data_IF_484637288157
#
_entry.id   IF_484637288157
#
_cell.length_a   1.000
_cell.length_b   1.000
_cell.length_c   1.000
_cell.angle_alpha   90.00
_cell.angle_beta   90.00
_cell.angle_gamma   90.00
#
_symmetry.space_group_name_H-M   'P 1'
#
loop_
_entity.id
_entity.type
_entity.pdbx_description
1 polymer ?
#
# COMPACT_ATOMS: atom_id res chain seq x y z
N UNK A 1 -17.88 6.75 -38.81
CA UNK A 1 -17.43 6.26 -37.08
C UNK A 1 -15.82 6.26 -37.54
N UNK A 2 -14.72 7.56 -36.69
CA UNK A 2 -13.44 7.51 -36.54
C UNK A 2 -12.87 6.24 -35.84
N UNK A 3 -11.92 5.28 -36.32
CA UNK A 3 -11.31 3.82 -36.28
C UNK A 3 -10.59 4.62 -35.15
N UNK A 4 -11.20 3.33 -34.12
CA UNK A 4 -9.91 3.39 -33.00
C UNK A 4 -8.68 3.18 -33.31
N UNK A 5 -8.00 4.50 -32.31
CA UNK A 5 -7.07 5.01 -32.46
C UNK A 5 -6.08 3.69 -31.61
N UNK A 6 -4.92 3.35 -31.82
CA UNK A 6 -4.06 2.40 -30.77
C UNK A 6 -2.65 2.92 -31.11
N UNK A 7 -2.22 3.13 -29.60
CA UNK A 7 -0.78 3.80 -29.63
C UNK A 7 -0.07 2.31 -28.84
N UNK A 8 1.24 2.59 -29.44
CA UNK A 8 2.49 1.43 -28.69
C UNK A 8 3.16 2.36 -27.98
N UNK A 9 3.23 1.57 -26.86
CA UNK A 9 4.09 2.25 -25.08
C UNK A 9 4.55 0.83 -24.90
N UNK A 10 5.88 1.75 -24.70
CA UNK A 10 6.96 0.35 -24.18
C UNK A 10 7.16 1.70 -22.61
N UNK A 11 7.45 0.52 -21.71
CA UNK A 11 7.94 1.20 -20.40
C UNK A 11 9.42 -0.01 -19.35
N UNK A 12 10.19 1.01 -19.60
CA UNK A 12 11.31 0.45 -18.65
C UNK A 12 11.98 0.72 -17.91
N UNK A 13 12.35 0.20 -16.48
CA UNK A 13 12.98 1.04 -15.48
C UNK A 13 14.40 0.53 -15.32
N UNK A 14 15.35 1.23 -14.56
CA UNK A 14 16.45 0.27 -14.17
C UNK A 14 16.14 -0.96 -12.87
N UNK A 15 15.08 -1.36 -12.87
CA UNK A 15 14.75 -2.26 -12.12
C UNK A 15 14.70 -3.82 -13.24
N UNK A 16 14.88 -3.32 -14.27
CA UNK A 16 14.88 -4.13 -15.59
C UNK A 16 15.93 -4.63 -16.33
N UNK A 17 17.29 -3.97 -15.65
CA UNK A 17 18.48 -4.35 -16.17
C UNK A 17 19.27 -5.58 -15.10
N UNK A 18 19.39 -6.38 -16.16
CA UNK A 18 19.91 -7.50 -15.84
C UNK A 18 21.39 -7.76 -14.93
N UNK A 19 21.65 -8.18 -13.83
CA UNK A 19 22.45 -8.45 -12.63
C UNK A 19 24.03 -8.26 -13.40
N UNK A 20 24.31 -8.93 -14.32
CA UNK A 20 25.37 -8.87 -15.24
C UNK A 20 25.30 -7.59 -16.11
N UNK A 21 24.67 -7.41 -16.56
CA UNK A 21 24.53 -6.13 -17.33
C UNK A 21 24.92 -4.39 -16.73
N UNK A 22 24.20 -4.94 -14.97
CA UNK A 22 25.01 -3.79 -13.75
C UNK A 22 26.45 -3.84 -13.45
N UNK A 23 26.49 -5.23 -13.50
CA UNK A 23 28.59 -5.00 -13.15
C UNK A 23 29.09 -4.75 -14.86
N UNK A 24 28.84 -5.07 -15.77
CA UNK A 24 29.10 -4.12 -16.95
C UNK A 24 29.19 -2.77 -16.94
N UNK A 25 27.90 -2.48 -16.76
CA UNK A 25 28.17 -1.34 -16.57
C UNK A 25 28.84 -0.67 -15.64
N UNK A 26 28.89 -0.65 -14.16
CA UNK A 26 29.93 -0.26 -12.99
C UNK A 26 31.29 -0.50 -13.60
N UNK A 27 31.65 -1.18 -14.24
CA UNK A 27 33.01 -1.43 -14.68
C UNK A 27 33.20 -0.52 -16.12
N UNK A 28 32.50 -0.65 -16.86
CA UNK A 28 32.29 0.88 -18.40
C UNK A 28 32.42 2.14 -17.81
N UNK A 29 32.01 2.06 -16.22
CA UNK A 29 31.35 3.79 -15.96
C UNK A 29 33.05 4.15 -15.12
N UNK A 30 33.49 3.48 -14.96
CA UNK A 30 35.18 3.77 -14.38
C UNK A 30 36.07 4.24 -15.47
N UNK A 31 35.62 3.84 -16.65
CA UNK A 31 36.12 4.40 -17.90
C UNK A 31 35.53 5.86 -18.21
N UNK A 32 34.18 5.49 -18.48
CA UNK A 32 33.50 7.09 -19.32
C UNK A 32 31.96 6.45 -18.54
N UNK A 33 31.12 7.74 -18.47
CA UNK A 33 30.14 7.40 -18.08
C UNK A 33 28.94 7.60 -19.26
N UNK A 34 29.47 8.13 -20.27
CA UNK A 34 28.77 8.33 -21.36
C UNK A 34 28.87 6.74 -22.18
N UNK A 35 29.86 6.09 -21.93
CA UNK A 35 29.68 4.39 -22.95
C UNK A 35 28.88 3.60 -21.82
N UNK A 36 29.29 3.64 -20.46
CA UNK A 36 28.27 3.22 -19.70
C UNK A 36 26.87 3.30 -19.89
N UNK A 37 26.71 4.42 -19.83
CA UNK A 37 25.16 4.89 -20.10
C UNK A 37 24.36 4.32 -21.69
N UNK A 38 25.30 4.17 -22.92
CA UNK A 38 24.76 3.63 -23.87
C UNK A 38 24.90 2.55 -23.93
N UNK A 39 25.67 1.76 -23.14
CA UNK A 39 25.41 -0.11 -22.59
C UNK A 39 23.95 -0.28 -22.30
N UNK A 40 23.72 0.31 -21.20
CA UNK A 40 22.50 0.77 -20.35
C UNK A 40 21.17 0.58 -21.16
N UNK A 41 21.18 1.57 -22.16
CA UNK A 41 20.55 2.74 -23.29
C UNK A 41 20.02 1.44 -24.63
N UNK A 42 21.38 0.85 -24.98
CA UNK A 42 21.29 -0.26 -26.21
C UNK A 42 20.27 -1.36 -25.48
N UNK A 43 20.38 -1.83 -24.22
CA UNK A 43 19.77 -3.27 -23.93
C UNK A 43 18.55 -2.66 -23.24
N UNK A 44 18.00 -1.43 -22.69
CA UNK A 44 16.76 -1.00 -22.88
C UNK A 44 15.96 -0.33 -24.02
N UNK A 45 16.81 -0.17 -25.12
CA UNK A 45 15.82 -0.07 -26.35
C UNK A 45 15.34 -0.99 -26.79
N UNK A 46 16.47 -2.26 -27.05
CA UNK A 46 16.73 -3.53 -27.44
C UNK A 46 15.50 -4.34 -26.65
N UNK A 47 15.11 -4.35 -25.82
CA UNK A 47 14.01 -4.92 -24.82
C UNK A 47 13.21 -4.34 -24.57
N UNK A 48 12.98 -3.23 -25.67
CA UNK A 48 11.42 -2.14 -25.68
C UNK A 48 10.16 -3.44 -25.77
N UNK A 49 9.39 -3.57 -24.78
CA UNK A 49 8.25 -4.51 -25.58
C UNK A 49 6.63 -3.24 -25.68
N UNK A 50 6.57 -2.89 -26.60
CA UNK A 50 4.89 -2.45 -26.97
C UNK A 50 3.81 -3.61 -26.66
N UNK A 51 3.16 -2.34 -26.03
CA UNK A 51 1.68 -2.97 -25.96
C UNK A 51 0.61 -1.69 -26.23
N UNK A 52 -0.02 -2.77 -26.80
CA UNK A 52 -1.20 -1.54 -27.59
C UNK A 52 -2.18 -1.12 -26.57
N UNK A 53 -2.60 0.24 -26.18
CA UNK A 53 -3.65 1.38 -25.67
C UNK A 53 -4.48 1.57 -26.19
N UNK A 54 -5.82 1.00 -26.29
CA UNK A 54 -6.79 1.88 -27.33
C UNK A 54 -7.45 3.45 -26.86
N UNK A 55 -7.01 4.64 -27.59
CA UNK A 55 -7.71 5.78 -26.72
C UNK A 55 -9.00 5.51 -26.64
N UNK A 56 -9.84 5.10 -26.98
CA UNK A 56 -11.33 5.09 -26.78
C UNK A 56 -11.65 4.38 -25.29
N UNK A 57 -10.68 3.94 -24.55
CA UNK A 57 -10.83 4.03 -23.25
C UNK A 57 -10.48 4.69 -22.50
N UNK A 58 -10.18 6.23 -22.47
CA UNK A 58 -9.78 7.30 -21.96
C UNK A 58 -11.00 8.40 -22.63
N UNK A 59 -11.42 7.75 -23.33
CA UNK A 59 -12.62 8.98 -23.89
C UNK A 59 -13.74 9.15 -23.39
N UNK A 60 -14.48 7.43 -22.69
CA UNK A 60 -15.55 7.25 -21.63
C UNK A 60 -15.15 7.41 -20.12
N UNK A 61 -13.59 7.42 -19.74
CA UNK A 61 -13.40 8.05 -18.24
C UNK A 61 -12.04 8.62 -18.00
N UNK A 62 -12.06 10.17 -17.79
CA UNK A 62 -11.16 10.89 -17.54
C UNK A 62 -10.63 10.71 -16.40
N UNK A 63 -10.70 9.84 -15.21
CA UNK A 63 -9.99 9.05 -14.29
C UNK A 63 -8.86 8.33 -15.10
N UNK A 64 -9.22 7.68 -16.32
CA UNK A 64 -8.03 6.72 -16.28
C UNK A 64 -6.87 7.29 -17.84
N UNK A 65 -7.14 8.62 -17.47
CA UNK A 65 -6.37 9.29 -18.33
C UNK A 65 -4.82 8.82 -18.07
N UNK A 66 -4.17 8.09 -16.61
CA UNK A 66 -3.06 8.04 -15.85
C UNK A 66 -2.63 6.72 -16.14
N UNK A 67 -3.89 5.77 -16.67
CA UNK A 67 -3.49 4.00 -16.80
C UNK A 67 -2.53 3.52 -18.08
N UNK A 68 -2.44 4.79 -19.23
CA UNK A 68 -1.70 4.04 -20.28
C UNK A 68 -0.27 3.25 -19.90
N UNK A 69 0.03 3.07 -18.77
CA UNK A 69 1.07 2.33 -18.61
C UNK A 69 0.48 0.58 -18.35
N UNK A 70 -0.31 0.64 -18.48
CA UNK A 70 -1.19 -1.00 -18.31
C UNK A 70 -1.85 -1.24 -19.65
N UNK A 71 -2.27 -2.37 -20.62
CA UNK A 71 -2.13 -2.49 -21.53
C UNK A 71 -4.00 -3.06 -21.76
N UNK A 72 -4.57 -2.85 -23.13
CA UNK A 72 -5.91 -3.37 -22.66
C UNK A 72 -6.55 -4.30 -22.40
N UNK A 73 -5.70 -5.31 -22.11
CA UNK A 73 -5.64 -6.73 -21.97
C UNK A 73 -5.58 -6.88 -20.08
N UNK A 74 -4.61 -6.31 -19.53
CA UNK A 74 -4.54 -5.80 -18.21
C UNK A 74 -5.20 -4.99 -17.48
N UNK A 75 -5.76 -4.11 -18.62
CA UNK A 75 -6.98 -3.32 -17.71
C UNK A 75 -8.33 -4.12 -17.56
N UNK A 76 -8.59 -4.85 -18.84
CA UNK A 76 -9.67 -6.28 -18.43
C UNK A 76 -9.43 -6.67 -16.95
N UNK A 77 -8.29 -6.95 -17.00
CA UNK A 77 -8.08 -7.82 -15.47
C UNK A 77 -8.29 -6.91 -14.15
N UNK A 78 -7.90 -5.66 -14.34
CA UNK A 78 -8.36 -3.84 -13.35
C UNK A 78 -9.95 -4.26 -13.19
N UNK A 79 -10.56 -4.13 -14.17
CA UNK A 79 -12.43 -4.27 -14.17
C UNK A 79 -12.50 -5.74 -13.50
N UNK A 80 -12.42 -6.70 -13.72
CA UNK A 80 -12.53 -7.58 -13.20
C UNK A 80 -12.22 -7.75 -11.62
N UNK A 81 -11.35 -7.32 -11.22
CA UNK A 81 -11.13 -7.57 -9.72
C UNK A 81 -11.66 -5.99 -9.12
N UNK A 82 -12.37 -4.97 -9.89
CA UNK A 82 -13.22 -3.98 -9.60
C UNK A 82 -14.72 -3.87 -9.41
N UNK A 83 -15.27 -5.44 -10.52
CA UNK A 83 -16.37 -5.53 -10.58
C UNK A 83 -16.70 -6.08 -9.46
N UNK A 84 -17.84 -5.85 -8.97
CA UNK A 84 -18.57 -6.14 -7.82
C UNK A 84 -17.77 -6.23 -6.36
N UNK A 85 -16.59 -5.67 -6.11
CA UNK A 85 -15.81 -5.34 -5.08
C UNK A 85 -15.89 -3.92 -4.44
N UNK A 86 -16.18 -4.03 -2.97
CA UNK A 86 -15.88 -3.37 -1.69
C UNK A 86 -14.52 -2.28 -2.58
N UNK A 87 -14.66 -1.07 -2.35
CA UNK A 87 -13.43 -0.23 -1.84
C UNK A 87 -12.98 -0.31 -0.61
N UNK A 88 -12.11 -0.52 -0.48
CA UNK A 88 -11.04 0.13 1.05
C UNK A 88 -12.19 0.58 1.54
N UNK A 89 -11.92 2.05 1.26
CA UNK A 89 -12.36 3.25 1.76
C UNK A 89 -13.92 2.83 2.20
N UNK A 90 -14.97 2.23 1.26
CA UNK A 90 -16.38 1.96 1.96
C UNK A 90 -16.66 0.37 2.93
N UNK A 91 -15.34 -0.22 2.69
CA UNK A 91 -15.42 -1.06 3.58
C UNK A 91 -14.77 -0.38 5.12
N UNK A 92 -13.82 0.51 4.87
CA UNK A 92 -13.55 0.65 6.36
C UNK A 92 -14.73 2.28 6.68
N UNK A 93 -15.91 2.15 6.43
CA UNK A 93 -16.97 3.35 6.90
C UNK A 93 -17.69 2.80 8.01
N UNK A 94 -17.50 3.87 8.80
CA UNK A 94 -18.55 3.30 10.22
C UNK A 94 -19.22 4.96 10.74
N UNK A 95 -20.36 4.37 10.78
CA UNK A 95 -21.45 5.66 11.17
C UNK A 95 -21.28 6.87 10.45
N UNK A 96 -21.12 6.14 8.72
CA UNK A 96 -21.06 7.43 7.23
C UNK A 96 -20.18 7.82 7.46
N UNK A 97 -18.78 7.47 8.29
CA UNK A 97 -17.31 8.43 7.99
C UNK A 97 -16.47 6.82 7.91
N UNK A 98 -15.40 7.50 6.81
CA UNK A 98 -14.37 6.55 6.39
C UNK A 98 -13.15 6.77 7.30
N UNK A 99 -13.06 5.55 8.10
CA UNK A 99 -11.97 5.36 8.84
C UNK A 99 -10.62 4.75 8.58
N UNK A 100 -10.07 5.50 7.40
CA UNK A 100 -8.53 5.32 6.85
C UNK A 100 -7.77 6.75 7.37
N UNK A 101 -6.98 6.89 8.39
CA UNK A 101 -6.18 7.98 8.78
C UNK A 101 -4.28 7.19 8.43
N UNK A 102 -4.04 8.73 8.73
CA UNK A 102 -2.53 9.05 8.61
C UNK A 102 -1.79 8.86 9.72
N UNK A 103 -1.82 7.96 10.24
CA UNK A 103 -1.54 7.55 12.03
C UNK A 103 -2.40 7.71 12.55
N UNK A 104 -2.44 7.44 13.78
CA UNK A 104 -3.49 7.92 14.89
C UNK A 104 -2.79 8.83 15.82
N UNK A 105 -1.65 9.67 15.96
CA UNK A 105 -0.95 10.07 16.55
C UNK A 105 -1.42 11.54 16.07
N UNK A 106 -1.62 12.45 17.45
CA UNK A 106 -1.96 13.65 16.72
C UNK A 106 -1.31 14.83 16.01
N UNK A 107 -1.31 15.51 15.53
CA UNK A 107 -0.21 16.55 14.98
C UNK A 107 0.17 17.27 16.35
N UNK A 108 -0.30 17.53 17.07
CA UNK A 108 0.83 18.21 18.10
C UNK A 108 1.47 17.32 19.18
N UNK A 109 1.21 16.34 19.22
CA UNK A 109 2.01 14.93 19.64
C UNK A 109 3.52 14.26 18.92
N UNK A 110 2.71 14.44 17.42
CA UNK A 110 4.39 15.05 16.37
C UNK A 110 4.91 15.25 16.55
N UNK A 111 4.84 16.64 16.45
CA UNK A 111 5.73 18.19 16.70
C UNK A 111 6.43 18.07 17.95
N UNK A 112 5.65 17.32 19.36
CA UNK A 112 6.55 17.34 20.29
C UNK A 112 6.96 15.88 20.72
N UNK A 113 7.74 15.17 19.87
CA UNK A 113 7.19 13.99 20.20
C UNK A 113 8.02 12.92 21.37
N UNK A 114 9.36 13.72 21.80
CA UNK A 114 10.02 13.23 22.99
C UNK A 114 9.15 13.82 24.04
N UNK A 115 7.94 14.70 24.60
CA UNK A 115 7.47 14.46 25.60
C UNK A 115 6.22 13.63 25.67
N UNK A 116 5.82 13.15 23.91
CA UNK A 116 4.88 12.22 24.67
C UNK A 116 5.53 10.61 24.36
N UNK A 117 6.93 10.60 23.97
CA UNK A 117 7.28 9.30 24.34
C UNK A 117 8.87 8.77 24.81
N UNK A 118 8.66 7.38 25.44
CA UNK A 118 9.75 7.32 26.16
C UNK A 118 10.70 5.92 25.10
N UNK A 119 12.06 6.35 25.66
CA UNK A 119 12.36 4.63 25.30
C UNK A 119 11.98 3.27 25.85
N UNK A 120 11.57 2.15 24.95
CA UNK A 120 11.28 0.98 25.09
C UNK A 120 11.67 0.45 26.32
N UNK A 121 13.36 0.65 26.77
CA UNK A 121 14.09 0.32 27.91
C UNK A 121 13.68 1.13 29.06
N UNK A 122 13.01 1.98 29.10
CA UNK A 122 12.92 2.92 30.72
C UNK A 122 11.20 2.94 30.82
N UNK A 123 10.66 1.40 30.27
CA UNK A 123 9.15 1.25 30.23
C UNK A 123 8.89 0.97 32.00
N UNK A 124 7.87 1.07 32.77
CA UNK A 124 7.69 0.88 34.00
C UNK A 124 6.93 -0.29 33.68
N UNK A 125 6.60 -1.06 34.42
CA UNK A 125 6.45 -2.62 34.27
C UNK A 125 4.56 -2.70 33.97
N UNK A 126 3.83 -1.98 34.45
CA UNK A 126 2.38 -1.32 34.01
C UNK A 126 2.07 -0.24 32.83
N UNK A 127 3.27 -0.54 32.04
CA UNK A 127 2.90 0.47 31.10
C UNK A 127 1.91 0.44 29.92
N UNK A 128 1.98 -0.74 29.98
CA UNK A 128 0.16 -0.87 28.71
C UNK A 128 -0.81 -0.37 28.56
N UNK A 129 -1.25 0.13 29.93
CA UNK A 129 -2.59 0.92 30.35
C UNK A 129 -2.62 2.59 29.85
N UNK A 130 -0.98 2.98 29.85
CA UNK A 130 -0.66 4.12 29.83
C UNK A 130 -0.22 4.96 28.41
N UNK A 131 0.34 3.84 27.99
CA UNK A 131 1.48 3.54 26.25
C UNK A 131 1.11 2.30 25.62
N UNK A 132 1.33 2.60 24.44
CA UNK A 132 1.64 1.60 22.92
C UNK A 132 2.62 1.91 22.92
N UNK A 133 3.18 0.66 22.00
CA UNK A 133 4.22 0.68 20.84
C UNK A 133 4.01 1.37 19.98
N UNK A 134 5.47 2.29 20.05
CA UNK A 134 5.44 3.45 18.85
C UNK A 134 5.91 2.60 17.64
N UNK A 135 5.19 2.77 16.37
CA UNK A 135 4.99 2.38 15.08
C UNK A 135 5.49 3.64 14.37
N UNK A 136 6.60 3.47 13.38
CA UNK A 136 6.81 4.39 12.06
C UNK A 136 7.15 3.15 10.56
N UNK A 137 7.02 4.05 9.55
CA UNK A 137 6.78 2.80 8.08
C UNK A 137 8.13 2.00 8.26
N UNK A 138 8.68 2.31 8.71
CA UNK A 138 9.80 1.44 9.05
C UNK A 138 9.90 -0.07 9.48
N UNK A 139 8.40 -0.07 10.37
CA UNK A 139 8.38 -0.67 11.33
C UNK A 139 7.30 -2.14 10.50
N UNK A 140 6.46 -1.69 9.64
CA UNK A 140 5.68 -1.72 9.08
C UNK A 140 6.35 -3.23 8.23
N UNK A 141 5.88 -4.63 8.32
CA UNK A 141 5.78 -5.65 7.16
C UNK A 141 4.94 -6.23 6.64
N UNK A 142 5.01 -7.35 5.81
CA UNK A 142 4.12 -8.08 5.52
C UNK A 142 3.60 -8.45 6.48
N UNK A 143 2.05 -9.14 6.71
CA UNK A 143 1.27 -9.20 8.59
C UNK A 143 1.41 -8.86 9.66
N UNK A 144 3.10 -8.47 10.06
CA UNK A 144 3.11 -8.17 11.32
C UNK A 144 3.91 -6.90 11.36
N UNK A 145 3.93 -6.41 12.58
CA UNK A 145 4.68 -5.03 13.10
C UNK A 145 6.20 -5.67 12.98
N UNK A 146 7.29 -4.99 13.27
CA UNK A 146 8.46 -5.53 13.62
C UNK A 146 8.94 -4.51 14.78
N UNK A 147 8.25 -4.80 15.81
CA UNK A 147 9.08 -3.73 16.91
C UNK A 147 9.39 -4.92 17.60
N UNK A 148 10.61 -4.21 18.79
CA UNK A 148 11.34 -4.89 19.46
C UNK A 148 11.66 -3.92 20.50
N UNK A 149 11.09 -4.59 21.92
CA UNK A 149 12.38 -3.12 23.15
C UNK A 149 13.10 -3.10 23.35
N UNK A 150 14.47 -4.61 22.65
CA UNK A 150 16.03 -4.46 22.70
C UNK A 150 16.23 -3.30 21.51
N UNK A 151 15.45 -3.06 20.45
CA UNK A 151 16.38 -1.80 19.40
C UNK A 151 16.29 -0.70 19.98
N UNK A 152 17.51 -0.03 20.41
CA UNK A 152 17.35 1.29 20.59
C UNK A 152 16.82 2.58 20.45
N UNK A 153 15.93 2.27 18.86
CA UNK A 153 14.79 3.15 18.25
C UNK A 153 13.79 3.01 18.45
N UNK A 154 13.27 1.76 19.18
CA UNK A 154 11.75 1.54 19.60
C UNK A 154 11.57 2.31 20.91
N UNK A 155 10.73 3.17 20.56
CA UNK A 155 9.99 3.90 21.60
C UNK A 155 8.20 3.53 21.92
N UNK A 156 8.13 3.43 22.98
CA UNK A 156 6.47 3.76 23.35
C UNK A 156 6.00 5.15 23.63
N UNK A 157 4.22 5.05 23.32
CA UNK A 157 4.00 6.83 22.70
C UNK A 157 2.85 6.61 24.10
N UNK A 158 2.85 7.72 24.08
CA UNK A 158 1.51 7.57 25.45
C UNK A 158 0.26 7.65 24.68
N UNK A 159 -0.77 6.77 25.16
CA UNK A 159 -2.56 6.59 25.12
C UNK A 159 -3.17 7.88 24.93
N UNK A 160 -2.40 9.59 25.41
CA UNK A 160 -3.64 10.56 25.27
C UNK A 160 -2.47 11.36 24.20
N UNK A 161 -1.51 10.80 23.57
CA UNK A 161 -1.07 11.64 21.84
C UNK A 161 -1.86 10.91 20.97
N UNK A 162 -3.07 10.28 21.29
CA UNK A 162 -3.49 8.95 19.88
C UNK A 162 -4.78 9.99 20.13
N UNK A 163 -5.52 9.67 18.70
CA UNK A 163 -6.55 10.17 18.81
C UNK A 163 -7.63 9.34 19.30
N UNK A 164 -8.89 9.65 20.19
CA UNK A 164 -9.46 9.45 21.13
C UNK A 164 -11.03 8.87 20.11
N UNK A 165 -11.16 9.38 18.75
CA UNK A 165 -12.12 9.32 17.98
C UNK A 165 -12.23 8.04 16.76
N UNK A 166 -11.01 7.25 16.93
CA UNK A 166 -10.89 5.65 16.34
C UNK A 166 -12.04 4.79 16.87
N UNK A 167 -11.79 3.53 15.61
CA UNK A 167 -12.83 2.64 16.52
C UNK A 167 -11.39 1.46 17.21
N UNK A 168 -12.19 0.75 18.24
CA UNK A 168 -11.44 0.54 19.04
C UNK A 168 -12.28 -1.32 18.50
N UNK A 169 -11.38 -1.67 16.82
CA UNK A 169 -11.49 -2.78 16.34
C UNK A 169 -9.78 -3.02 15.97
N UNK A 170 -10.20 -4.37 15.16
CA UNK A 170 -8.92 -4.91 14.88
C UNK A 170 -9.22 -4.02 13.84
N UNK A 171 -7.70 -3.63 13.00
CA UNK A 171 -7.11 -2.77 12.00
C UNK A 171 -5.80 -3.49 11.19
N UNK A 172 -5.83 -2.76 10.20
CA UNK A 172 -4.67 -2.78 9.39
C UNK A 172 -3.87 -1.45 9.37
N UNK A 173 -2.02 -1.90 9.34
CA UNK A 173 -1.19 -0.64 9.57
C UNK A 173 -0.61 -1.10 7.96
N UNK A 174 -0.76 0.61 6.72
CA UNK A 174 -0.31 0.32 5.61
C UNK A 174 0.95 1.37 5.91
N UNK A 175 2.22 0.65 4.97
CA UNK A 175 3.34 1.07 5.22
C UNK A 175 2.79 2.38 4.09
N UNK A 176 3.67 3.41 4.46
CA UNK A 176 3.24 5.10 3.97
C UNK A 176 4.24 4.93 2.04
N UNK A 177 5.07 4.38 2.44
CA UNK A 177 6.40 4.48 1.40
C UNK A 177 6.96 3.12 1.04
N UNK A 178 6.57 2.22 0.30
CA UNK A 178 7.04 1.01 -0.44
C UNK A 178 7.41 0.63 -1.45
N UNK A 179 7.74 -0.51 -2.48
CA UNK A 179 7.63 -0.58 -3.63
C UNK A 179 6.60 -1.52 -3.84
N UNK A 180 5.51 -2.02 -2.97
CA UNK A 180 4.66 -2.40 -3.56
C UNK A 180 3.41 -2.47 -1.77
N UNK A 181 2.38 -2.62 -2.06
CA UNK A 181 1.71 -2.59 -1.05
C UNK A 181 1.74 -3.67 0.43
N UNK A 182 2.23 -2.84 1.54
CA UNK A 182 2.50 -3.36 2.42
C UNK A 182 1.96 -3.33 3.93
N UNK A 183 1.38 -4.20 4.53
CA UNK A 183 0.27 -4.40 5.37
C UNK A 183 0.37 -5.15 6.22
N UNK A 184 0.35 -4.91 7.74
CA UNK A 184 0.59 -5.34 8.63
C UNK A 184 -0.81 -5.85 9.84
N UNK A 185 -1.21 -6.57 10.27
CA UNK A 185 -2.19 -6.27 11.22
C UNK A 185 -2.18 -5.88 12.56
N UNK A 186 -3.36 -5.42 13.63
CA UNK A 186 -3.14 -5.03 14.72
C UNK A 186 -4.32 -5.47 15.43
N UNK A 187 -4.36 -6.52 15.60
CA UNK A 187 -5.44 -7.54 16.08
C UNK A 187 -6.45 -7.08 17.89
N UNK A 188 -5.62 -6.41 18.41
CA UNK A 188 -4.96 -6.01 19.79
C UNK A 188 -5.22 -4.81 20.24
N UNK A 189 -4.89 -3.90 19.15
CA UNK A 189 -4.63 -2.53 18.90
C UNK A 189 -3.60 -1.74 20.19
N UNK A 190 -2.25 -2.85 20.19
CA UNK A 190 -1.33 -2.61 21.16
C UNK A 190 -0.32 -1.61 20.18
N UNK A 191 -0.12 -1.06 19.30
CA UNK A 191 0.51 0.07 18.70
C UNK A 191 0.18 1.42 18.57
N UNK A 192 0.98 2.53 18.72
CA UNK A 192 0.60 3.86 18.38
C UNK A 192 1.20 4.40 17.04
N UNK A 193 0.64 4.44 15.86
CA UNK A 193 0.99 4.71 14.79
C UNK A 193 1.33 6.12 14.38
N UNK A 194 2.76 6.88 14.24
CA UNK A 194 3.32 8.13 13.20
C UNK A 194 2.40 7.94 11.93
N UNK A 195 2.01 9.11 11.43
CA UNK A 195 1.53 9.27 9.85
C UNK A 195 2.37 8.89 8.93
N UNK A 196 3.39 8.47 9.30
CA UNK A 196 4.07 7.09 7.80
C UNK A 196 3.68 5.49 7.83
N UNK A 197 2.34 5.43 8.57
CA UNK A 197 1.81 4.05 8.89
C UNK A 197 0.44 4.74 8.91
N UNK A 198 -0.23 4.12 7.33
CA UNK A 198 -1.96 4.91 7.58
C UNK A 198 -2.64 3.65 8.39
N UNK A 199 -3.82 3.73 9.38
CA UNK A 199 -4.57 2.99 9.93
C UNK A 199 -5.56 2.65 9.23
N UNK A 200 -6.21 1.57 9.22
CA UNK A 200 -7.47 1.12 8.31
C UNK A 200 -8.43 0.33 9.13
N UNK A 201 -9.51 0.84 9.20
CA UNK A 201 -10.42 -0.30 10.18
C UNK A 201 -11.61 -0.69 9.46
N UNK A 202 -11.30 -2.28 8.57
CA UNK A 202 -12.66 -2.75 8.56
C UNK A 202 -14.05 -2.90 8.73
N UNK A 203 -14.99 -2.55 8.34
CA UNK A 203 -16.27 -3.49 9.37
C UNK A 203 -17.07 -4.32 8.52
N UNK A 204 -17.04 -5.08 9.75
CA UNK A 204 -17.84 -6.11 9.66
C UNK A 204 -18.94 -5.98 8.92
N UNK A 205 -20.06 -5.30 9.33
CA UNK A 205 -21.10 -5.20 9.05
C UNK A 205 -21.27 -4.96 7.92
N UNK A 206 -20.15 -3.48 7.04
CA UNK A 206 -19.97 -3.05 5.58
C UNK A 206 -19.76 -4.63 4.87
N UNK A 207 -19.03 -5.31 5.31
CA UNK A 207 -18.20 -7.09 4.46
C UNK A 207 -19.95 -7.14 4.52
N UNK A 208 -20.09 -7.89 5.95
CA UNK A 208 -22.05 -8.62 5.43
C UNK A 208 -22.53 -7.73 4.68
N UNK A 209 -22.91 -6.63 4.58
CA UNK A 209 -23.92 -6.09 3.44
C UNK A 209 -23.39 -6.57 2.27
N UNK A 210 -22.37 -6.99 1.45
CA UNK A 210 -21.93 -7.28 0.20
C UNK A 210 -21.69 -8.56 0.24
N UNK A 211 -21.31 -9.02 1.10
CA UNK A 211 -20.77 -11.05 1.41
C UNK A 211 -21.79 -11.88 1.21
N UNK A 212 -23.13 -11.33 2.01
CA UNK A 212 -24.26 -12.29 2.31
C UNK A 212 -23.79 -12.97 3.44
N UNK A 213 -23.16 -12.85 4.46
CA UNK A 213 -22.72 -13.66 5.34
C UNK A 213 -21.93 -12.90 6.36
N UNK A 214 -21.89 -13.33 7.86
CA UNK A 214 -21.63 -12.78 9.37
C UNK A 214 -20.06 -12.88 8.72
N UNK A 215 -18.52 -11.96 9.25
CA UNK A 215 -17.78 -12.58 9.73
C UNK A 215 -16.92 -12.10 10.73
N UNK A 216 -16.30 -12.55 11.30
CA UNK A 216 -15.66 -12.29 13.00
C UNK A 216 -14.55 -11.10 12.01
N UNK A 217 -14.34 -9.90 13.00
CA UNK A 217 -13.64 -8.58 12.82
C UNK A 217 -12.03 -9.11 12.53
N UNK A 218 -11.31 -9.50 13.58
CA UNK A 218 -10.25 -10.55 13.37
C UNK A 218 -10.11 -11.19 11.65
N UNK A 219 -10.71 -11.97 11.51
CA UNK A 219 -10.87 -12.69 10.08
C UNK A 219 -10.78 -11.88 9.33
N UNK A 220 -12.14 -11.06 8.76
CA UNK A 220 -11.99 -9.92 8.25
C UNK A 220 -10.67 -9.18 8.00
N UNK A 221 -9.92 -8.66 9.03
CA UNK A 221 -8.74 -7.86 9.23
C UNK A 221 -8.05 -8.39 8.59
N UNK A 222 -7.35 -9.90 8.96
CA UNK A 222 -6.48 -10.97 8.34
C UNK A 222 -6.72 -11.43 6.60
N UNK A 223 -7.91 -11.22 6.24
CA UNK A 223 -8.54 -11.81 4.95
C UNK A 223 -8.16 -10.12 4.01
N UNK A 224 -8.55 -9.27 4.54
CA UNK A 224 -7.99 -7.87 4.02
C UNK A 224 -6.65 -7.46 3.43
N UNK A 225 -5.96 -7.82 4.88
CA UNK A 225 -3.81 -7.58 4.66
C UNK A 225 -3.61 -9.06 4.02
N UNK A 226 -4.56 -10.16 3.62
CA UNK A 226 -4.03 -11.21 2.66
C UNK A 226 -4.35 -10.47 0.92
N UNK A 227 -5.54 -9.93 1.06
CA UNK A 227 -5.99 -9.05 -0.60
C UNK A 227 -4.85 -8.52 -0.57
N UNK A 228 -4.76 -7.35 0.20
CA UNK A 228 -4.11 -6.43 0.40
C UNK A 228 -2.17 -6.91 -0.26
N UNK A 229 -1.64 -7.69 0.80
CA UNK A 229 -0.19 -7.86 0.13
C UNK A 229 0.23 -8.85 -0.89
N UNK A 230 -1.51 -9.31 -1.48
CA UNK A 230 -0.94 -10.40 -2.81
C UNK A 230 -0.56 -9.46 -3.64
N UNK A 231 0.25 -10.63 -4.91
CA UNK A 231 0.63 -10.47 -6.34
C UNK A 231 0.00 -9.82 -6.86
N UNK A 232 -1.70 -10.21 -7.06
CA UNK A 232 -2.57 -9.24 -7.30
C UNK A 232 -2.96 -7.92 -7.36
N UNK A 233 -3.01 -7.56 -5.71
CA UNK A 233 -3.46 -5.98 -5.82
C UNK A 233 -1.95 -5.38 -5.58
N UNK A 234 -0.59 -5.85 -6.01
CA UNK A 234 0.45 -5.39 -6.67
C UNK A 234 0.45 -4.87 -8.03
N UNK A 235 -0.46 -5.70 -8.74
CA UNK A 235 -0.45 -5.68 -10.47
C UNK A 235 -1.30 -4.80 -10.32
N UNK A 236 -2.65 -4.34 -10.20
CA UNK A 236 -3.40 -3.32 -9.78
C UNK A 236 -2.99 -2.01 -9.55
N UNK A 237 -2.29 -2.22 -8.28
CA UNK A 237 -1.75 -0.88 -7.98
C UNK A 237 -0.71 0.07 -9.22
N UNK A 238 0.25 -1.20 -9.93
CA UNK A 238 0.85 -0.93 -11.03
C UNK A 238 0.10 -0.64 -11.83
N UNK A 239 -1.08 -1.24 -12.71
CA UNK A 239 -2.05 -0.97 -13.60
C UNK A 239 -2.92 0.40 -13.39
N UNK A 240 -3.03 1.20 -11.94
CA UNK A 240 -3.51 1.61 -11.96
C UNK A 240 -3.13 3.15 -11.40
N UNK A 241 -1.70 3.61 -10.89
CA UNK A 241 -1.11 4.69 -10.34
C UNK A 241 0.17 4.49 -10.79
N UNK A 242 1.10 3.55 -11.81
CA UNK A 242 2.28 3.11 -12.01
C UNK A 242 3.03 5.05 -12.56
N UNK A 243 2.35 5.97 -12.71
CA UNK A 243 2.48 7.34 -13.05
C UNK A 243 2.68 7.71 -11.49
N UNK A 244 2.27 7.52 -10.44
CA UNK A 244 2.57 8.27 -9.47
C UNK A 244 4.14 7.56 -8.78
N UNK A 245 4.45 6.67 -8.92
CA UNK A 245 5.79 6.41 -8.43
C UNK A 245 6.59 6.79 -8.33
N UNK A 246 7.84 6.89 -7.40
CA UNK A 246 8.82 8.21 -6.99
C UNK A 246 10.40 7.59 -6.75
N UNK A 247 11.12 7.94 -6.66
CA UNK A 247 12.05 7.34 -6.32
C UNK A 247 12.24 6.36 -7.20
N UNK A 248 13.21 5.20 -6.60
CA UNK A 248 13.30 3.61 -6.77
C UNK A 248 12.11 2.95 -7.34
N UNK A 249 11.69 3.79 -7.91
CA UNK A 249 10.19 3.00 -8.18
C UNK A 249 9.16 2.60 -6.85
N UNK A 250 9.42 3.29 -6.18
CA UNK A 250 8.30 3.32 -4.80
C UNK A 250 7.25 4.07 -5.47
N UNK A 251 6.46 3.18 -4.54
CA UNK A 251 4.87 4.76 -4.57
C UNK A 251 4.85 5.17 -3.40
N UNK A 252 4.07 6.14 -2.88
CA UNK A 252 3.24 6.73 -1.89
C UNK A 252 1.70 6.49 -1.66
N UNK A 253 1.99 5.49 -1.14
CA UNK A 253 0.52 5.10 -0.48
C UNK A 253 -0.63 6.09 -0.20
N UNK A 254 -0.87 6.46 -0.81
CA UNK A 254 -1.62 7.90 -0.05
C UNK A 254 -3.77 7.17 0.33
N UNK A 255 -3.78 7.89 1.34
CA UNK A 255 -5.12 7.61 1.88
C UNK A 255 -5.95 7.53 0.72
N UNK A 256 -6.13 8.86 -0.39
CA UNK A 256 -7.27 8.26 -1.39
C UNK A 256 -6.73 7.03 -2.62
N UNK A 257 -5.36 6.55 -2.72
CA UNK A 257 -4.99 5.42 -3.23
C UNK A 257 -5.52 4.94 -2.80
N UNK A 258 -5.23 4.30 -1.71
CA UNK A 258 -5.26 2.95 -0.33
C UNK A 258 -6.59 2.89 -0.30
N UNK A 259 -7.70 3.84 -0.03
CA UNK A 259 -9.07 3.62 -0.65
C UNK A 259 -9.72 3.29 -1.56
N UNK A 260 -9.31 3.37 -2.83
CA UNK A 260 -9.61 2.90 -3.71
C UNK A 260 -8.87 1.09 -4.28
N UNK A 261 -8.51 0.31 -3.07
CA UNK A 261 -8.29 -0.80 -3.23
C UNK A 261 -9.38 -1.62 -3.47
N UNK A 262 -9.51 -2.15 -4.07
CA UNK A 262 -10.77 -3.42 -4.56
C UNK A 262 -10.88 -4.73 -3.47
N UNK A 263 -11.32 -4.86 -2.61
CA UNK A 263 -12.09 -6.15 -1.55
C UNK A 263 -12.99 -7.10 -2.12
N UNK A 264 -13.13 -7.78 -2.81
CA UNK A 264 -13.92 -9.00 -3.33
C UNK A 264 -14.08 -9.77 -2.45
N UNK A 265 -15.77 -9.93 -2.17
CA UNK A 265 -15.97 -11.10 -0.75
C UNK A 265 -16.08 -12.55 -1.77
N UNK A 266 -15.10 -13.82 -1.05
CA UNK A 266 -15.17 -14.70 -1.28
C UNK A 266 -16.56 -15.52 -1.19
N UNK A 267 -17.14 -16.34 -1.86
CA UNK A 267 -17.92 -17.25 -1.55
C UNK A 267 -17.41 -18.11 0.03
N UNK A 268 -18.69 -18.04 1.07
CA UNK A 268 -18.57 -18.29 2.38
C UNK A 268 -18.04 -19.41 2.47
N UNK A 269 -18.05 -20.53 1.92
CA UNK A 269 -17.13 -21.63 1.96
C UNK A 269 -15.81 -21.72 2.15
N UNK A 270 -15.36 -20.90 1.31
CA UNK A 270 -13.89 -19.97 0.88
C UNK A 270 -13.26 -19.53 1.66
N UNK A 271 -14.13 -18.59 2.41
CA UNK A 271 -13.47 -17.80 3.78
C UNK A 271 -12.93 -18.44 4.76
N UNK A 272 -14.54 -19.54 5.23
CA UNK A 272 -14.21 -20.27 6.41
C UNK A 272 -13.11 -21.20 6.65
N UNK A 273 -12.65 -21.69 5.40
CA UNK A 273 -11.40 -23.20 5.54
C UNK A 273 -9.53 -21.93 5.66
#
# INVERSE_FOLDING_TARGET
MRRPHKVEVAIVTSKDIPEDLREEFEEVRKTSLAAALEVVLDYLLSNLEFYTVTQDRFARDRGLMFTFSASDEEWQVVKIMEEDALTLSELCTWDGRVFITEGDTTREAEEQLSKYTLPASEAPLEWKRDYRMMLKGGNVRKYVPQWSPYNEDSKLIRVNALRSELPSAPRLLIKDYASEPTVAVDLKCEYGCLRTVYVAYPNPAKFEEAAGYEVDAKALCLYVAAVLNSRLMKFWYLARFYTTRMGRGNFRFRTQFIGMAPIKAPAKDRFER
#
